data_IF_857068999585
#
_entry.id   IF_857068999585
#
_cell.length_a   1.000
_cell.length_b   1.000
_cell.length_c   1.000
_cell.angle_alpha   90.00
_cell.angle_beta   90.00
_cell.angle_gamma   90.00
#
_symmetry.space_group_name_H-M   'P 1'
#
loop_
_entity.id
_entity.type
_entity.pdbx_description
1 polymer ?
#
# COMPACT_ATOMS: atom_id res chain seq x y z
N UNK A 1 -46.91 -25.34 31.67
CA UNK A 1 -47.78 -25.13 30.34
C UNK A 1 -46.93 -25.38 28.96
N UNK A 2 -47.65 -26.54 28.38
CA UNK A 2 -46.70 -26.98 27.39
C UNK A 2 -47.44 -26.32 25.96
N UNK A 3 -46.87 -25.98 25.15
CA UNK A 3 -47.06 -25.47 24.37
C UNK A 3 -46.39 -26.02 22.82
N UNK A 4 -47.36 -27.32 22.49
CA UNK A 4 -47.22 -28.46 21.73
C UNK A 4 -47.71 -27.74 20.42
N UNK A 5 -46.82 -28.01 19.10
CA UNK A 5 -46.85 -27.67 17.65
C UNK A 5 -48.29 -28.37 17.68
N UNK A 6 -49.06 -27.99 16.49
CA UNK A 6 -49.78 -28.33 15.85
C UNK A 6 -49.66 -29.77 14.86
N UNK A 7 -50.42 -30.72 14.68
CA UNK A 7 -50.47 -31.32 13.36
C UNK A 7 -49.89 -31.19 12.02
N UNK A 8 -50.57 -30.05 12.04
CA UNK A 8 -50.34 -29.43 10.76
C UNK A 8 -49.06 -28.60 10.51
N UNK A 9 -48.07 -28.50 11.89
CA UNK A 9 -46.90 -27.53 11.73
C UNK A 9 -45.52 -29.15 11.24
N UNK A 10 -45.96 -30.14 11.86
CA UNK A 10 -45.26 -31.39 12.33
C UNK A 10 -45.02 -32.06 10.37
N UNK A 11 -46.48 -31.60 9.74
CA UNK A 11 -46.56 -32.35 7.79
C UNK A 11 -45.56 -31.64 7.28
N UNK A 12 -45.08 -30.33 7.66
CA UNK A 12 -44.22 -29.69 7.19
C UNK A 12 -42.99 -29.79 7.01
N UNK A 13 -42.75 -30.31 8.09
CA UNK A 13 -40.88 -30.52 8.55
C UNK A 13 -40.67 -31.72 7.46
N UNK A 14 -41.45 -32.49 6.95
CA UNK A 14 -41.27 -34.07 6.41
C UNK A 14 -41.34 -34.09 5.04
N UNK A 15 -41.16 -33.78 4.53
CA UNK A 15 -41.27 -34.15 2.94
C UNK A 15 -39.96 -34.16 2.30
N UNK A 16 -39.67 -35.29 1.78
CA UNK A 16 -38.41 -35.87 1.51
C UNK A 16 -38.12 -35.00 -0.15
N UNK A 17 -37.13 -34.16 -0.35
CA UNK A 17 -37.45 -33.27 -1.87
C UNK A 17 -36.50 -34.27 -2.68
N UNK A 18 -37.35 -34.49 -3.58
CA UNK A 18 -36.69 -35.69 -5.09
C UNK A 18 -36.21 -34.96 -5.50
N UNK A 19 -34.82 -34.69 -6.12
CA UNK A 19 -34.01 -33.99 -7.01
C UNK A 19 -34.50 -34.42 -8.29
N UNK A 20 -33.88 -33.65 -9.07
CA UNK A 20 -33.52 -34.45 -10.21
C UNK A 20 -32.40 -33.13 -10.67
N UNK A 21 -31.57 -34.26 -10.99
CA UNK A 21 -29.92 -33.91 -12.02
C UNK A 21 -30.86 -32.77 -13.39
N UNK A 22 -30.00 -31.78 -13.29
CA UNK A 22 -29.91 -30.68 -13.92
C UNK A 22 -28.63 -30.24 -14.14
N UNK A 23 -27.42 -30.84 -14.71
CA UNK A 23 -26.54 -30.20 -15.58
C UNK A 23 -26.64 -28.94 -16.19
N UNK A 24 -26.03 -27.85 -15.29
CA UNK A 24 -25.72 -26.77 -15.91
C UNK A 24 -25.76 -25.37 -15.24
N UNK A 25 -24.17 -24.91 -15.07
CA UNK A 25 -23.94 -23.69 -14.36
C UNK A 25 -22.36 -23.98 -13.99
N UNK A 26 -21.50 -24.11 -14.32
CA UNK A 26 -20.29 -24.12 -14.29
C UNK A 26 -19.22 -23.04 -15.86
N UNK A 27 -20.08 -22.34 -16.32
CA UNK A 27 -19.61 -21.46 -17.07
C UNK A 27 -19.66 -19.71 -17.06
N UNK A 28 -19.37 -19.50 -15.83
CA UNK A 28 -19.71 -17.84 -15.80
C UNK A 28 -18.49 -17.71 -14.28
N UNK A 29 -17.39 -18.17 -14.65
CA UNK A 29 -15.93 -17.68 -13.81
C UNK A 29 -15.21 -17.23 -15.25
N UNK A 30 -15.15 -16.78 -15.99
CA UNK A 30 -14.17 -16.62 -16.86
C UNK A 30 -14.83 -14.95 -17.80
N UNK A 31 -14.76 -14.05 -16.78
CA UNK A 31 -14.24 -12.34 -17.56
C UNK A 31 -13.76 -11.69 -16.48
N UNK A 32 -12.64 -12.29 -16.11
CA UNK A 32 -11.34 -11.39 -15.48
C UNK A 32 -10.81 -10.91 -16.87
N UNK A 33 -11.22 -9.52 -16.89
CA UNK A 33 -10.72 -9.09 -18.18
C UNK A 33 -9.08 -9.40 -18.55
N UNK A 34 -8.81 -9.93 -19.89
CA UNK A 34 -7.57 -10.30 -20.26
C UNK A 34 -6.75 -8.27 -19.80
N UNK A 35 -5.91 -8.82 -18.89
CA UNK A 35 -5.52 -7.98 -18.99
C UNK A 35 -3.78 -7.77 -19.86
N UNK A 36 -3.97 -6.73 -21.33
CA UNK A 36 -3.20 -7.01 -22.03
C UNK A 36 -2.20 -7.37 -21.71
N UNK A 37 -1.07 -8.23 -22.36
CA UNK A 37 0.74 -8.23 -22.40
C UNK A 37 1.56 -7.24 -22.29
N UNK A 38 0.77 -6.00 -22.76
CA UNK A 38 1.64 -4.47 -22.62
C UNK A 38 1.13 -3.83 -20.88
N UNK A 39 0.39 -4.64 -20.12
CA UNK A 39 0.01 -3.40 -18.86
C UNK A 39 0.93 -4.43 -17.86
N UNK A 40 1.53 -5.18 -17.61
CA UNK A 40 2.50 -5.95 -16.65
C UNK A 40 3.58 -5.08 -16.47
N UNK A 41 4.54 -4.75 -15.25
CA UNK A 41 5.61 -4.15 -14.83
C UNK A 41 6.58 -4.79 -15.55
N UNK A 42 7.31 -3.95 -16.42
CA UNK A 42 8.96 -4.15 -17.13
C UNK A 42 9.60 -5.04 -15.72
N UNK A 43 10.32 -5.63 -16.56
CA UNK A 43 11.67 -6.05 -15.49
C UNK A 43 12.63 -4.97 -15.25
N UNK A 44 12.75 -4.06 -15.95
CA UNK A 44 13.65 -3.21 -15.32
C UNK A 44 12.58 -1.84 -14.28
N UNK A 45 11.67 -2.03 -14.00
CA UNK A 45 10.72 -1.21 -12.96
C UNK A 45 11.06 -2.14 -11.74
N UNK A 46 10.79 -3.79 -12.15
CA UNK A 46 10.89 -4.31 -11.10
C UNK A 46 12.79 -4.10 -10.11
N UNK A 47 13.61 -4.66 -11.19
CA UNK A 47 14.71 -4.12 -10.50
C UNK A 47 15.05 -2.73 -9.74
N UNK A 48 14.84 -1.83 -10.31
CA UNK A 48 14.55 -0.78 -10.14
C UNK A 48 14.22 -0.61 -8.84
N UNK A 49 13.17 -0.87 -8.28
CA UNK A 49 12.56 -1.07 -6.62
C UNK A 49 13.08 -1.98 -5.99
N UNK A 50 14.26 -2.98 -6.67
CA UNK A 50 15.01 -3.51 -5.52
C UNK A 50 16.50 -2.98 -5.01
N UNK A 51 16.62 -1.88 -5.94
CA UNK A 51 17.99 -0.97 -6.26
C UNK A 51 17.73 -0.06 -5.07
N UNK A 52 16.37 0.58 -5.02
CA UNK A 52 16.03 1.10 -4.01
C UNK A 52 15.37 0.97 -2.68
N UNK A 53 15.23 -0.64 -2.52
CA UNK A 53 15.07 -1.24 -1.38
C UNK A 53 16.27 -1.00 -0.60
N UNK A 54 17.77 -1.08 -1.18
CA UNK A 54 19.03 -1.08 -0.77
C UNK A 54 19.11 0.55 -0.01
N UNK A 55 18.69 1.25 -1.14
CA UNK A 55 19.00 2.98 -0.80
C UNK A 55 17.97 3.17 0.38
N UNK A 56 16.84 3.01 0.18
CA UNK A 56 16.08 3.13 1.29
C UNK A 56 16.24 2.61 2.72
N UNK A 57 16.98 1.54 3.01
CA UNK A 57 17.53 0.73 3.99
C UNK A 57 18.71 1.29 4.68
N UNK A 58 19.83 1.91 3.92
CA UNK A 58 20.67 2.70 4.19
C UNK A 58 20.19 4.23 4.69
N UNK A 59 18.87 5.22 3.54
CA UNK A 59 18.72 6.12 4.45
C UNK A 59 18.30 6.19 5.93
N UNK A 60 17.07 5.19 5.75
CA UNK A 60 16.95 5.38 6.80
C UNK A 60 17.58 4.35 8.32
N UNK A 61 18.46 3.86 7.86
CA UNK A 61 19.70 3.33 9.01
C UNK A 61 20.27 4.94 9.17
N UNK A 62 20.65 5.77 8.26
CA UNK A 62 21.71 7.19 8.01
C UNK A 62 21.02 7.97 9.25
N UNK A 63 19.04 7.73 9.10
CA UNK A 63 18.66 8.52 9.89
C UNK A 63 17.91 8.08 11.43
N UNK A 64 18.20 7.34 11.92
CA UNK A 64 17.67 6.62 12.81
C UNK A 64 18.72 6.30 13.95
N UNK A 65 20.69 5.93 12.85
CA UNK A 65 21.67 5.61 13.83
C UNK A 65 21.71 4.21 14.39
N UNK A 66 20.42 2.90 13.84
CA UNK A 66 20.54 1.80 13.51
C UNK A 66 20.62 1.05 12.44
N UNK A 67 20.71 -0.02 12.22
CA UNK A 67 21.17 -1.10 11.82
C UNK A 67 19.36 -1.46 10.79
N UNK A 68 19.15 -1.10 9.86
CA UNK A 68 17.91 -1.29 9.27
C UNK A 68 18.40 -2.27 7.93
N UNK A 69 17.25 -3.15 8.00
CA UNK A 69 17.14 -3.97 7.09
C UNK A 69 15.62 -3.44 5.55
N UNK A 70 15.48 -3.33 5.05
CA UNK A 70 14.55 -3.44 3.54
C UNK A 70 14.95 -4.53 2.35
N UNK A 71 13.40 -4.87 2.18
CA UNK A 71 13.21 -5.89 1.21
C UNK A 71 12.08 -5.47 0.20
N UNK A 72 11.93 -5.45 -0.84
CA UNK A 72 11.02 -5.70 -1.83
C UNK A 72 10.19 -6.67 -1.52
N UNK A 73 9.05 -6.53 -1.60
CA UNK A 73 7.83 -7.60 -0.38
C UNK A 73 7.27 -7.93 -1.93
N UNK A 74 6.64 -7.06 -2.00
CA UNK A 74 5.44 -7.18 -3.11
C UNK A 74 5.76 -5.73 -4.27
N UNK A 75 5.40 -6.06 -5.29
CA UNK A 75 4.92 -5.35 -6.55
C UNK A 75 3.95 -5.82 -7.70
N UNK A 76 3.15 -4.74 -8.08
CA UNK A 76 2.00 -5.24 -9.22
C UNK A 76 0.98 -4.11 -9.35
N UNK A 77 0.15 -4.78 -9.84
CA UNK A 77 -1.03 -3.69 -10.05
C UNK A 77 -1.79 -4.46 -9.18
N UNK A 78 -3.03 -3.18 -8.98
CA UNK A 78 -4.04 -3.20 -7.95
C UNK A 78 -5.27 -1.85 -8.53
N UNK A 79 -6.30 -1.76 -7.08
CA UNK A 79 -6.97 -0.56 -7.64
C UNK A 79 -6.51 0.26 -5.91
N UNK A 80 -6.74 1.55 -5.98
CA UNK A 80 -6.28 2.24 -5.43
C UNK A 80 -7.16 2.13 -4.18
N UNK A 81 -8.13 1.46 -4.04
CA UNK A 81 -9.16 0.60 -2.72
C UNK A 81 -8.65 -0.25 -2.16
N UNK A 82 -7.81 -1.07 -2.89
CA UNK A 82 -7.04 -2.26 -2.14
C UNK A 82 -5.62 -1.91 -1.77
N UNK A 83 -4.91 -0.75 -1.68
CA UNK A 83 -4.23 0.05 -1.13
C UNK A 83 -4.73 0.49 0.29
N UNK A 84 -5.69 1.41 0.04
CA UNK A 84 -6.27 2.24 1.00
C UNK A 84 -6.83 2.05 2.22
N UNK A 85 -7.60 0.20 2.11
CA UNK A 85 -8.30 -0.35 2.74
C UNK A 85 -6.79 -1.64 3.23
N UNK A 86 -5.64 -1.81 2.86
CA UNK A 86 -4.47 -2.67 3.17
C UNK A 86 -3.79 -1.49 4.43
N UNK A 87 -4.24 -0.20 4.33
CA UNK A 87 -3.90 0.50 5.33
C UNK A 87 -4.35 0.53 6.76
N UNK A 88 -3.65 0.49 7.80
CA UNK A 88 -4.40 0.88 9.52
C UNK A 88 -4.81 2.06 9.11
N UNK A 89 -5.74 2.29 10.28
CA UNK A 89 -6.57 3.38 10.19
C UNK A 89 -5.83 3.96 12.34
N UNK A 90 -5.71 5.06 12.33
CA UNK A 90 -5.26 6.07 11.57
C UNK A 90 -4.05 5.60 10.92
N UNK A 91 -3.42 6.42 9.48
CA UNK A 91 -2.64 5.92 8.81
C UNK A 91 -1.68 7.58 8.50
N UNK A 92 -0.86 6.78 8.21
CA UNK A 92 0.62 8.31 8.04
C UNK A 92 0.88 7.66 6.37
N UNK A 93 0.22 8.82 5.52
CA UNK A 93 0.81 8.79 3.92
C UNK A 93 0.84 9.77 3.55
N UNK A 94 1.60 10.11 2.88
CA UNK A 94 2.31 10.70 2.12
C UNK A 94 1.92 10.90 1.00
N UNK A 95 1.32 11.99 0.43
CA UNK A 95 0.98 12.29 -0.84
C UNK A 95 1.93 13.66 -1.12
N UNK A 96 2.74 12.93 -2.34
CA UNK A 96 3.77 13.45 -3.25
C UNK A 96 3.61 13.78 -4.10
N UNK A 97 3.99 14.85 -4.80
CA UNK A 97 3.77 15.28 -6.45
C UNK A 97 5.08 15.48 -7.06
N UNK A 98 5.42 15.46 -8.08
CA UNK A 98 6.46 15.17 -9.04
C UNK A 98 6.56 15.63 -10.29
N UNK A 99 7.46 17.06 -10.41
CA UNK A 99 7.84 17.35 -11.31
C UNK A 99 8.88 16.68 -12.28
N UNK A 100 8.67 17.13 -14.04
CA UNK A 100 8.10 18.15 -14.69
C UNK A 100 7.16 17.05 -15.17
N UNK A 101 6.52 15.95 -14.82
CA UNK A 101 5.68 14.44 -15.15
C UNK A 101 3.95 14.89 -14.23
N UNK A 102 3.90 15.71 -13.87
CA UNK A 102 2.84 16.14 -13.21
C UNK A 102 1.74 14.72 -12.59
N UNK A 103 2.81 13.68 -11.94
CA UNK A 103 2.77 12.98 -11.34
C UNK A 103 1.83 12.85 -9.80
N UNK A 104 0.92 12.30 -9.54
CA UNK A 104 0.58 12.14 -7.48
C UNK A 104 1.13 10.83 -7.55
N UNK A 105 1.54 10.55 -6.36
CA UNK A 105 1.55 9.23 -5.65
C UNK A 105 1.61 9.11 -4.37
N UNK A 106 1.70 7.80 -3.73
CA UNK A 106 1.43 7.79 -2.47
C UNK A 106 2.55 7.21 -1.69
N UNK A 107 3.22 7.54 -0.60
CA UNK A 107 3.89 6.87 0.31
C UNK A 107 3.26 6.38 1.56
N UNK A 108 2.99 5.11 1.51
CA UNK A 108 2.64 4.68 3.24
C UNK A 108 3.39 4.07 4.28
N UNK A 109 3.69 4.59 5.21
CA UNK A 109 4.50 4.01 6.42
C UNK A 109 3.75 3.44 7.60
N UNK A 110 3.63 2.03 7.65
CA UNK A 110 2.99 1.85 8.94
C UNK A 110 3.25 2.15 10.27
N UNK A 111 1.93 2.40 11.51
CA UNK A 111 2.41 2.76 12.55
C UNK A 111 3.76 1.98 13.32
N UNK A 112 3.42 0.80 12.97
CA UNK A 112 4.64 -0.33 14.10
C UNK A 112 5.93 -0.12 13.34
N UNK A 113 6.11 0.86 12.45
CA UNK A 113 7.65 1.36 12.56
C UNK A 113 7.85 3.08 12.04
N UNK A 114 6.68 2.97 12.09
CA UNK A 114 6.80 5.24 12.24
C UNK A 114 6.71 5.47 13.40
N UNK A 115 6.58 5.28 15.01
CA UNK A 115 6.53 5.64 15.52
C UNK A 115 8.37 5.28 16.48
N UNK A 116 8.53 4.04 16.37
CA UNK A 116 9.85 3.27 16.57
C UNK A 116 11.02 4.39 15.75
N UNK A 117 10.84 4.64 14.59
CA UNK A 117 11.67 5.61 13.97
C UNK A 117 11.31 7.23 14.43
N UNK A 118 10.12 7.69 14.73
CA UNK A 118 10.00 8.97 15.59
C UNK A 118 10.98 8.84 17.00
N UNK A 119 10.49 8.17 17.71
CA UNK A 119 11.29 7.72 18.90
C UNK A 119 12.56 7.98 19.11
N UNK A 120 13.05 6.60 18.02
CA UNK A 120 14.62 6.95 17.32
C UNK A 120 14.82 8.20 17.44
N UNK A 121 14.47 9.23 16.88
CA UNK A 121 15.11 10.85 16.04
C UNK A 121 15.20 11.58 17.48
N UNK A 122 14.05 11.47 18.14
CA UNK A 122 14.08 12.33 19.39
C UNK A 122 15.09 11.47 20.20
N UNK A 123 15.67 10.63 19.87
CA UNK A 123 16.36 9.92 21.40
C UNK A 123 15.20 9.41 22.69
N UNK A 124 14.65 9.14 22.15
CA UNK A 124 13.43 8.61 23.41
C UNK A 124 13.25 7.06 23.62
N UNK A 125 13.17 6.21 25.03
CA UNK A 125 12.92 5.23 25.00
C UNK A 125 11.33 5.11 23.88
N UNK A 126 11.99 3.88 23.60
CA UNK A 126 10.64 2.85 22.73
C UNK A 126 9.17 3.50 23.10
N UNK A 127 8.47 3.42 22.95
CA UNK A 127 7.55 3.83 23.06
C UNK A 127 6.25 2.46 22.79
N UNK A 128 6.24 1.66 23.56
CA UNK A 128 5.14 0.22 23.32
C UNK A 128 3.91 1.09 25.19
N UNK A 129 2.27 0.59 23.89
CA UNK A 129 2.11 0.15 22.68
C UNK A 129 2.03 1.58 21.70
N UNK A 130 2.13 0.73 20.24
CA UNK A 130 1.52 1.82 19.02
C UNK A 130 0.64 3.01 19.44
N UNK A 131 1.20 4.51 19.28
CA UNK A 131 -0.16 5.12 18.98
C UNK A 131 -1.29 4.76 18.12
N UNK A 132 -2.72 5.33 18.86
CA UNK A 132 -3.95 5.17 18.13
C UNK A 132 -4.35 6.48 17.79
N UNK A 133 -3.39 7.18 17.22
CA UNK A 133 -3.91 8.58 16.95
C UNK A 133 -3.07 9.28 15.79
N UNK A 134 -4.03 10.42 14.99
CA UNK A 134 -2.98 10.70 13.97
C UNK A 134 -1.80 11.38 14.89
N UNK A 135 -0.61 11.55 14.22
CA UNK A 135 0.31 12.35 14.05
C UNK A 135 -0.13 13.69 14.65
N UNK A 136 1.02 13.95 15.97
CA UNK A 136 0.62 15.52 16.58
C UNK A 136 1.91 16.32 15.09
N UNK A 137 1.92 17.63 15.20
CA UNK A 137 2.48 18.49 14.35
C UNK A 137 4.42 18.40 14.46
N UNK A 138 4.32 17.90 15.68
CA UNK A 138 5.70 17.65 16.08
C UNK A 138 6.15 16.35 15.19
N UNK A 139 5.35 15.28 15.61
CA UNK A 139 5.65 13.91 14.75
C UNK A 139 5.40 14.18 13.05
N UNK A 140 4.42 15.41 12.81
CA UNK A 140 4.46 14.97 11.21
C UNK A 140 5.95 15.96 10.96
N UNK A 141 6.53 16.55 11.65
CA UNK A 141 7.19 17.43 11.23
C UNK A 141 8.61 16.91 11.20
N UNK A 142 9.02 15.98 11.98
CA UNK A 142 10.28 14.87 12.44
C UNK A 142 9.63 13.76 11.24
N UNK A 143 8.60 13.35 10.88
CA UNK A 143 8.50 12.28 9.42
C UNK A 143 8.18 13.11 8.23
N UNK A 144 8.40 14.62 8.11
CA UNK A 144 8.65 15.09 7.19
C UNK A 144 9.92 14.79 6.55
N UNK A 145 11.15 15.44 7.10
CA UNK A 145 12.64 15.21 7.41
C UNK A 145 12.77 13.58 6.49
N UNK A 146 12.33 12.69 7.58
CA UNK A 146 12.86 11.61 6.84
C UNK A 146 12.17 11.27 5.48
N UNK A 147 10.86 11.57 5.71
CA UNK A 147 10.41 11.52 3.87
C UNK A 147 11.12 12.08 3.15
N UNK A 148 11.41 13.72 3.27
CA UNK A 148 12.07 14.09 2.23
C UNK A 148 13.56 13.26 1.78
N UNK A 149 13.86 12.60 2.90
CA UNK A 149 15.27 12.00 2.84
C UNK A 149 15.09 10.41 1.62
N UNK A 150 13.86 9.95 1.90
CA UNK A 150 13.30 8.98 1.26
C UNK A 150 13.08 9.19 -0.54
N UNK A 151 12.16 10.55 -0.43
CA UNK A 151 11.93 10.96 -1.53
C UNK A 151 12.99 10.66 -2.16
N UNK A 152 14.44 12.15 -2.12
CA UNK A 152 15.62 11.94 -2.43
C UNK A 152 16.91 11.19 -3.04
N UNK A 153 16.05 9.68 -2.48
CA UNK A 153 16.97 8.69 -2.38
C UNK A 153 15.95 7.78 -3.85
N UNK A 154 14.93 8.13 -3.41
CA UNK A 154 13.82 7.56 -4.81
C UNK A 154 14.50 8.12 -5.93
N UNK A 155 14.53 9.57 -5.81
CA UNK A 155 14.85 10.41 -7.55
C UNK A 155 15.95 10.35 -7.83
N UNK A 156 17.14 9.73 -6.88
CA UNK A 156 18.10 9.56 -7.50
C UNK A 156 18.42 7.91 -8.21
N UNK A 157 17.71 7.14 -7.65
CA UNK A 157 17.37 5.77 -8.26
C UNK A 157 16.82 5.91 -9.57
N UNK A 158 15.79 6.86 -9.87
CA UNK A 158 15.15 7.04 -10.45
C UNK A 158 15.91 7.73 -12.15
N UNK A 159 16.65 8.48 -11.21
CA UNK A 159 17.92 9.29 -12.70
C UNK A 159 18.18 8.59 -13.43
N UNK A 160 18.56 7.53 -14.32
CA UNK A 160 19.20 6.83 -14.89
C UNK A 160 18.09 6.59 -15.99
N UNK A 161 17.05 6.71 -15.47
CA UNK A 161 15.56 5.95 -16.67
C UNK A 161 14.78 7.10 -16.82
N UNK A 162 14.23 8.12 -15.50
CA UNK A 162 13.61 8.90 -16.12
C UNK A 162 13.69 10.39 -14.75
N UNK A 163 13.80 11.42 -15.17
CA UNK A 163 13.78 12.44 -14.31
C UNK A 163 12.23 12.65 -13.32
N UNK A 164 12.47 13.01 -12.11
CA UNK A 164 11.26 12.57 -11.26
C UNK A 164 11.95 13.25 -10.00
N UNK A 165 11.27 14.53 -9.98
CA UNK A 165 11.95 15.62 -8.76
C UNK A 165 10.26 15.61 -7.67
N UNK A 166 10.03 14.22 -6.98
CA UNK A 166 9.33 14.07 -6.06
C UNK A 166 9.64 15.47 -4.15
N UNK A 167 7.85 15.39 -4.41
CA UNK A 167 8.47 16.92 -3.44
C UNK A 167 7.03 16.23 -2.70
N UNK A 168 7.20 16.17 -1.06
CA UNK A 168 6.23 15.81 -0.12
C UNK A 168 5.42 17.36 -0.08
N UNK A 169 3.80 16.76 -0.52
CA UNK A 169 2.93 17.87 -0.80
C UNK A 169 2.05 18.09 0.96
N UNK A 170 1.41 17.12 1.27
CA UNK A 170 0.96 16.72 2.53
C UNK A 170 0.98 15.05 3.24
N UNK A 171 0.48 15.42 4.25
CA UNK A 171 0.18 14.18 4.97
C UNK A 171 -1.37 13.52 5.17
N UNK A 172 -1.90 12.58 4.83
CA UNK A 172 -2.90 11.77 4.64
C UNK A 172 -3.32 11.11 6.38
N UNK A 173 -4.54 11.34 6.80
CA UNK A 173 -4.59 10.22 7.88
C UNK A 173 -5.61 9.28 7.90
N UNK A 174 -6.80 9.55 6.70
CA UNK A 174 -7.48 8.80 6.69
C UNK A 174 -7.95 8.64 5.27
N UNK A 175 -7.08 7.61 4.85
CA UNK A 175 -7.61 7.35 3.19
C UNK A 175 -8.92 7.49 2.65
N UNK A 176 -9.52 6.39 3.98
CA UNK A 176 -11.07 5.70 3.73
C UNK A 176 -12.32 6.71 3.93
N UNK A 177 -11.63 7.90 4.22
CA UNK A 177 -12.99 8.93 4.49
C UNK A 177 -12.39 10.30 2.99
N UNK A 178 -11.22 10.60 3.37
CA UNK A 178 -10.49 11.63 2.17
C UNK A 178 -9.90 10.55 0.22
N UNK A 179 -10.92 10.32 0.38
CA UNK A 179 -10.11 9.69 -0.92
C UNK A 179 -9.90 10.22 -2.15
N UNK A 180 -8.28 10.22 -2.18
CA UNK A 180 -7.66 10.53 -3.21
C UNK A 180 -8.00 10.73 -4.55
N UNK A 181 -7.97 9.32 -4.45
CA UNK A 181 -8.55 8.76 -6.43
C UNK A 181 -10.10 8.05 -5.97
N UNK A 182 -10.40 7.64 -7.30
CA UNK A 182 -11.91 6.65 -7.68
C UNK A 182 -11.51 5.45 -6.97
N UNK A 183 -12.19 4.98 -6.18
CA UNK A 183 -11.58 3.30 -5.44
C UNK A 183 -11.07 2.55 -6.65
N UNK A 184 -12.18 2.34 -8.00
CA UNK A 184 -11.73 1.60 -8.97
C UNK A 184 -10.33 2.04 -9.57
N UNK A 185 -9.80 2.98 -9.39
CA UNK A 185 -8.75 3.37 -10.34
C UNK A 185 -7.36 2.42 -10.46
N UNK A 186 -7.16 1.70 -11.27
CA UNK A 186 -5.62 1.32 -11.43
C UNK A 186 -4.71 1.64 -10.77
N UNK A 187 -3.77 1.10 -10.21
CA UNK A 187 -2.81 1.12 -9.69
C UNK A 187 -1.26 0.55 -9.62
N UNK A 188 -0.31 0.99 -9.63
CA UNK A 188 1.12 0.53 -9.45
C UNK A 188 1.55 0.35 -7.87
N UNK A 189 1.20 -0.64 -6.93
CA UNK A 189 1.99 -0.92 -5.69
C UNK A 189 2.97 -1.45 -5.66
N UNK A 190 3.96 -0.68 -4.83
CA UNK A 190 5.07 -1.58 -4.49
C UNK A 190 4.92 -1.45 -2.74
N UNK A 191 5.88 -2.47 -2.21
CA UNK A 191 5.40 -2.33 -1.09
C UNK A 191 7.15 -3.35 -0.16
N UNK A 192 7.30 -2.57 0.68
CA UNK A 192 8.91 -3.00 1.57
C UNK A 192 8.65 -3.03 2.27
N UNK A 193 9.18 -4.55 3.29
CA UNK A 193 9.62 -4.82 4.21
C UNK A 193 10.87 -4.39 5.20
N UNK A 194 10.68 -3.66 6.28
CA UNK A 194 11.69 -2.80 6.91
C UNK A 194 11.25 -3.38 8.33
N UNK A 195 12.91 -3.38 8.73
CA UNK A 195 12.71 -3.97 9.98
C UNK A 195 14.47 -3.70 10.85
N UNK A 196 14.21 -3.35 12.16
CA UNK A 196 15.27 -2.74 12.82
C UNK A 196 14.76 -2.88 14.32
N UNK A 197 16.13 -3.47 15.12
CA UNK A 197 15.64 -4.26 15.96
C UNK A 197 15.00 -4.93 16.64
N UNK A 198 13.61 -4.45 17.12
CA UNK A 198 12.56 -6.19 17.80
C UNK A 198 11.36 -5.41 16.53
N UNK A 199 11.72 -4.11 15.74
CA UNK A 199 10.74 -3.47 15.19
C UNK A 199 10.11 -4.17 13.69
N UNK A 200 9.36 -4.30 12.78
CA UNK A 200 8.95 -4.64 11.89
C UNK A 200 7.61 -4.27 11.32
N UNK A 201 7.65 -3.74 10.29
CA UNK A 201 6.64 -3.25 9.19
C UNK A 201 6.74 -2.92 7.52
N UNK A 202 5.80 -2.46 7.45
CA UNK A 202 5.86 -1.98 6.03
C UNK A 202 6.04 -0.42 5.70
N UNK A 203 6.54 0.00 4.25
CA UNK A 203 6.40 1.30 3.49
C UNK A 203 6.09 0.76 1.88
N UNK A 204 4.96 1.42 1.91
CA UNK A 204 4.26 1.06 0.68
C UNK A 204 4.30 2.10 -0.19
N UNK A 205 4.59 2.61 -1.56
CA UNK A 205 4.22 3.31 -2.66
C UNK A 205 3.05 2.59 -3.32
N UNK A 206 2.53 4.20 -4.50
CA UNK A 206 1.11 3.31 -4.76
C UNK A 206 0.88 4.73 -5.46
N UNK A 207 1.15 4.27 -6.87
CA UNK A 207 1.23 5.05 -8.51
C UNK A 207 -0.25 5.16 -9.23
N UNK A 208 -1.39 6.69 -9.49
CA UNK A 208 -1.72 6.16 -10.13
C UNK A 208 -1.44 5.08 -11.60
N UNK A 209 -2.20 4.26 -12.75
CA UNK A 209 -1.26 3.69 -13.62
C UNK A 209 -1.68 4.36 -14.64
N UNK A 210 -2.45 5.12 -14.74
CA UNK A 210 -2.87 6.33 -15.75
C UNK A 210 -1.50 7.11 -15.86
N UNK A 211 -1.27 7.92 -14.79
CA UNK A 211 0.05 8.90 -14.71
C UNK A 211 1.02 8.63 -15.23
N UNK A 212 1.53 6.94 -15.18
CA UNK A 212 2.64 6.47 -15.31
C UNK A 212 2.86 6.34 -16.68
N UNK A 213 2.36 6.96 -17.65
CA UNK A 213 2.26 6.56 -19.25
C UNK A 213 3.16 6.86 -19.82
N UNK A 214 4.40 8.12 -19.72
CA UNK A 214 5.53 8.28 -19.87
C UNK A 214 6.66 7.68 -19.57
N UNK A 215 6.36 7.12 -18.51
CA UNK A 215 6.85 6.17 -17.41
C UNK A 215 7.21 4.96 -18.12
N UNK A 216 6.09 4.41 -18.87
CA UNK A 216 5.52 3.35 -19.44
C UNK A 216 6.59 3.12 -21.01
N UNK A 217 6.46 4.39 -21.46
CA UNK A 217 6.75 4.18 -22.96
C UNK A 217 8.27 4.69 -22.73
N UNK A 218 9.05 4.87 -21.79
CA UNK A 218 10.60 4.50 -21.81
C UNK A 218 10.83 3.32 -21.06
N UNK A 219 9.79 2.60 -20.57
CA UNK A 219 10.96 1.02 -19.58
C UNK A 219 10.23 0.07 -21.31
N UNK A 220 9.55 0.21 -22.52
CA UNK A 220 9.46 -0.19 -23.14
C UNK A 220 9.83 -0.03 -24.35
N UNK A 221 10.34 1.12 -24.63
CA UNK A 221 11.31 1.33 -26.06
C UNK A 221 13.01 0.92 -25.37
#
# INVERSE_FOLDING_TARGET
MHNGLSPEERDLLNTPHNDPSGDHAMDDVQSLGETSANDSPSVQLVQLHRDFATVLGRLLADSIGREVTVALRHEGLGTFSQFVFAQPMPCCCAVVTSDPADLEFYLAIKPSILYPIIDSLVGAKESDPTPQRPMTEIERSLVAVVVEQILGGYEDTWRALFSLEPKLDRFEHNLQQNLLLPGGEQTYCVRYDVRFDCFHGTIELCWPWKNSEAIRHRLHG
#
